data_IF_691348199770
#
_entry.id   IF_691348199770
#
_cell.length_a   1.000
_cell.length_b   1.000
_cell.length_c   1.000
_cell.angle_alpha   90.00
_cell.angle_beta   90.00
_cell.angle_gamma   90.00
#
_symmetry.space_group_name_H-M   'P 1'
#
loop_
_entity.id
_entity.type
_entity.pdbx_description
1 polymer ?
#
# COMPACT_ATOMS: atom_id res chain seq x y z
N UNK A 1 0.53 20.35 -11.28
CA UNK A 1 0.31 19.08 -10.88
C UNK A 1 -0.56 19.40 -9.73
N UNK A 2 -1.80 18.72 -9.93
CA UNK A 2 -2.48 18.21 -8.42
C UNK A 2 -1.79 16.95 -7.85
N UNK A 3 -1.04 17.12 -6.43
CA UNK A 3 -0.68 16.12 -5.76
C UNK A 3 -1.54 15.34 -5.42
N UNK A 4 -1.79 14.41 -5.93
CA UNK A 4 -2.76 13.33 -5.69
C UNK A 4 -2.52 12.84 -4.29
N UNK A 5 -3.36 13.09 -3.46
CA UNK A 5 -2.59 12.99 -1.80
C UNK A 5 -3.33 11.11 -1.65
N UNK A 6 -2.03 10.21 -1.55
CA UNK A 6 -2.39 8.95 -1.55
C UNK A 6 -3.24 8.52 -0.23
N UNK A 7 -3.72 9.37 0.33
CA UNK A 7 -4.58 9.42 1.49
C UNK A 7 -6.30 8.48 1.00
N UNK A 8 -6.63 7.40 1.52
CA UNK A 8 -7.76 6.41 1.10
C UNK A 8 -9.21 7.17 0.62
N UNK A 9 -9.07 8.69 1.28
CA UNK A 9 -10.05 9.55 1.59
C UNK A 9 -10.38 10.66 0.73
N UNK A 10 -9.29 11.05 -0.46
CA UNK A 10 -9.00 11.95 -1.43
C UNK A 10 -10.09 12.33 -2.60
N UNK A 11 -10.67 11.28 -2.19
CA UNK A 11 -11.89 11.56 -3.56
C UNK A 11 -13.20 12.13 -2.46
N UNK A 12 -13.35 11.98 -0.89
CA UNK A 12 -14.96 12.73 -0.41
C UNK A 12 -14.60 14.10 0.04
N UNK A 13 -13.49 14.72 -0.01
CA UNK A 13 -12.77 15.75 1.25
C UNK A 13 -12.12 16.63 0.30
N UNK A 14 -12.82 18.25 0.48
CA UNK A 14 -12.16 19.13 -0.38
C UNK A 14 -10.33 18.69 0.10
N UNK A 15 -9.72 18.52 0.87
CA UNK A 15 -8.07 18.91 1.33
C UNK A 15 -8.47 17.19 2.60
N UNK A 16 -7.33 17.51 2.85
CA UNK A 16 -6.43 16.41 3.83
C UNK A 16 -7.02 16.72 5.34
N UNK A 17 -6.91 15.44 5.71
CA UNK A 17 -7.50 15.67 7.47
C UNK A 17 -6.58 16.82 8.11
N UNK A 18 -6.88 17.40 9.12
CA UNK A 18 -6.17 17.75 9.94
C UNK A 18 -5.27 17.16 10.69
N UNK A 19 -4.09 18.17 11.21
CA UNK A 19 -2.98 17.12 11.94
C UNK A 19 -3.11 15.97 12.86
N UNK A 20 -4.05 16.75 14.26
CA UNK A 20 -4.84 16.20 15.26
C UNK A 20 -5.74 14.80 14.85
N UNK A 21 -6.18 15.22 13.71
CA UNK A 21 -7.05 13.69 13.40
C UNK A 21 -6.37 12.96 12.41
N UNK A 22 -5.63 13.15 11.75
CA UNK A 22 -4.26 11.92 11.12
C UNK A 22 -3.74 11.75 12.14
N UNK A 23 -2.88 11.94 13.09
CA UNK A 23 -2.38 11.90 14.08
C UNK A 23 -3.12 10.97 15.57
N UNK A 24 -4.31 11.13 15.06
CA UNK A 24 -5.21 9.84 16.28
C UNK A 24 -5.49 9.23 15.39
N UNK A 25 -5.79 9.20 14.15
CA UNK A 25 -6.35 7.78 13.42
C UNK A 25 -5.29 6.68 12.64
N UNK A 26 -3.94 7.65 12.74
CA UNK A 26 -2.86 6.56 12.14
C UNK A 26 -2.86 5.25 13.29
N UNK A 27 -2.80 3.62 12.17
CA UNK A 27 -2.48 2.78 12.64
C UNK A 27 -1.23 2.35 12.69
N UNK A 28 -0.40 2.99 11.52
CA UNK A 28 1.11 2.35 11.14
C UNK A 28 2.11 2.46 12.09
N UNK A 29 1.86 3.38 13.17
CA UNK A 29 2.59 2.87 14.47
C UNK A 29 2.84 1.76 15.43
N UNK A 30 1.39 0.80 14.87
CA UNK A 30 1.45 -0.34 15.42
C UNK A 30 1.20 -1.58 14.56
N UNK A 31 0.40 -1.12 13.50
CA UNK A 31 -0.42 -2.54 12.60
C UNK A 31 0.74 -2.98 11.73
N UNK A 32 2.20 -1.98 11.06
CA UNK A 32 2.79 -2.36 10.58
C UNK A 32 3.27 -3.87 10.95
N UNK A 33 3.32 -4.11 12.01
CA UNK A 33 3.54 -5.82 12.20
C UNK A 33 3.33 -6.94 11.45
N UNK A 34 1.81 -6.37 11.20
CA UNK A 34 0.60 -7.40 10.19
C UNK A 34 1.35 -7.36 8.80
N UNK A 35 2.08 -6.41 8.15
CA UNK A 35 2.41 -6.80 6.58
C UNK A 35 3.03 -7.86 6.10
N UNK A 36 2.92 -8.95 6.44
CA UNK A 36 2.84 -10.82 6.07
C UNK A 36 1.72 -10.68 5.57
N UNK A 37 0.74 -10.85 6.54
CA UNK A 37 -0.79 -10.82 6.35
C UNK A 37 -1.00 -9.99 5.36
N UNK A 38 -0.74 -8.33 5.23
CA UNK A 38 -1.31 -7.36 3.83
C UNK A 38 -0.27 -8.04 2.67
N UNK A 39 0.32 -8.38 2.72
CA UNK A 39 1.16 -9.00 1.44
C UNK A 39 0.78 -10.06 0.77
N UNK A 40 0.38 -11.09 1.64
CA UNK A 40 -0.11 -12.41 1.54
C UNK A 40 -1.81 -12.06 0.98
N UNK A 41 -2.39 -11.32 1.71
CA UNK A 41 -3.83 -11.17 1.19
C UNK A 41 -3.82 -10.77 -0.11
N UNK A 42 -2.75 -9.75 -0.59
CA UNK A 42 -2.66 -8.47 -1.75
C UNK A 42 -1.84 -9.59 -2.91
N UNK A 43 -1.41 -10.31 -2.66
CA UNK A 43 -0.62 -11.23 -3.83
C UNK A 43 -1.97 -12.79 -4.27
N UNK A 44 -2.47 -13.07 -3.06
CA UNK A 44 -3.75 -13.88 -3.22
C UNK A 44 -4.62 -12.82 -4.38
N UNK A 45 -5.56 -11.58 -3.95
CA UNK A 45 -6.26 -10.54 -4.53
C UNK A 45 -6.04 -10.27 -5.90
N UNK A 46 -4.85 -10.04 -6.47
CA UNK A 46 -4.10 -10.01 -7.40
C UNK A 46 -4.28 -11.42 -8.13
N UNK A 47 -3.47 -12.55 -7.76
CA UNK A 47 -4.19 -13.44 -8.23
C UNK A 47 -5.62 -13.65 -9.05
N UNK A 48 -6.16 -13.76 -8.31
CA UNK A 48 -7.92 -13.88 -8.11
C UNK A 48 -8.47 -12.89 -9.67
N UNK A 49 -8.00 -11.23 -9.49
CA UNK A 49 -8.13 -10.76 -10.26
C UNK A 49 -7.44 -10.54 -11.51
N UNK A 50 -6.19 -11.38 -11.86
CA UNK A 50 -5.88 -11.98 -13.27
C UNK A 50 -6.98 -13.00 -13.93
N UNK A 51 -7.38 -13.96 -12.72
CA UNK A 51 -8.42 -15.51 -13.16
C UNK A 51 -9.76 -14.71 -13.79
N UNK A 52 -10.25 -13.39 -13.14
CA UNK A 52 -11.42 -12.85 -13.71
C UNK A 52 -11.23 -11.76 -15.15
N UNK A 53 -9.84 -11.84 -15.09
CA UNK A 53 -9.73 -11.12 -16.66
C UNK A 53 -9.32 -9.68 -16.39
N UNK A 54 -9.58 -8.85 -14.75
CA UNK A 54 -9.20 -7.52 -14.71
C UNK A 54 -7.64 -7.28 -15.15
N UNK A 55 -6.15 -8.11 -14.65
CA UNK A 55 -5.36 -8.21 -14.97
C UNK A 55 -4.34 -8.93 -16.00
N UNK A 56 -4.15 -8.38 -16.71
CA UNK A 56 -3.18 -9.30 -17.82
C UNK A 56 -2.42 -10.28 -16.92
N UNK A 57 -1.69 -11.27 -17.33
CA UNK A 57 -0.61 -12.06 -16.90
C UNK A 57 0.87 -11.39 -16.74
N UNK A 58 1.00 -10.73 -17.19
CA UNK A 58 2.07 -9.15 -17.39
C UNK A 58 2.07 -8.47 -16.32
N UNK A 59 1.01 -7.62 -15.79
CA UNK A 59 0.56 -7.18 -14.39
C UNK A 59 0.38 -8.09 -13.57
N UNK A 60 -0.27 -8.98 -13.30
CA UNK A 60 0.51 -9.96 -12.25
C UNK A 60 1.59 -10.00 -11.78
N UNK A 61 2.15 -10.90 -12.78
CA UNK A 61 3.47 -10.72 -12.39
C UNK A 61 4.01 -9.57 -11.93
N UNK A 62 4.58 -8.30 -12.61
CA UNK A 62 5.05 -7.28 -12.10
C UNK A 62 4.58 -6.66 -10.66
N UNK A 63 3.06 -6.86 -10.45
CA UNK A 63 2.84 -6.74 -8.84
C UNK A 63 3.50 -7.75 -7.94
N UNK A 64 2.99 -9.22 -8.18
CA UNK A 64 3.43 -10.12 -7.36
C UNK A 64 4.98 -10.27 -6.82
N UNK A 65 6.09 -9.32 -8.19
CA UNK A 65 7.42 -9.08 -7.65
C UNK A 65 7.47 -7.69 -7.18
N UNK A 66 6.36 -6.87 -7.31
CA UNK A 66 6.87 -5.52 -6.84
C UNK A 66 6.98 -5.90 -5.08
N UNK A 67 5.49 -6.94 -4.89
CA UNK A 67 5.31 -6.87 -3.13
C UNK A 67 6.38 -8.22 -2.80
N UNK A 68 7.09 -8.98 -3.57
CA UNK A 68 7.87 -9.81 -3.27
C UNK A 68 9.64 -9.32 -2.51
N UNK A 69 9.66 -7.45 -3.76
CA UNK A 69 10.94 -6.94 -3.26
C UNK A 69 10.46 -5.92 -1.83
N UNK A 70 9.30 -5.71 -1.89
CA UNK A 70 8.75 -5.06 -0.49
C UNK A 70 8.75 -5.91 0.94
N UNK A 71 8.43 -7.08 0.54
CA UNK A 71 8.65 -7.54 1.90
C UNK A 71 10.19 -7.73 1.96
N UNK A 72 10.86 -8.14 1.02
CA UNK A 72 12.62 -8.45 1.54
C UNK A 72 13.28 -7.14 2.13
N UNK A 73 12.61 -5.72 2.00
CA UNK A 73 13.16 -4.88 2.09
C UNK A 73 12.34 -4.30 3.97
N UNK A 74 11.24 -4.96 4.17
CA UNK A 74 10.54 -4.63 5.49
C UNK A 74 11.36 -5.51 6.62
N UNK A 75 11.62 -6.91 6.03
CA UNK A 75 12.60 -8.29 6.87
C UNK A 75 13.88 -7.24 6.57
N UNK A 76 14.59 -6.91 5.97
CA UNK A 76 16.01 -6.12 6.26
C UNK A 76 16.19 -4.93 7.18
N UNK A 77 14.41 -4.43 7.49
CA UNK A 77 14.52 -3.32 8.33
C UNK A 77 14.54 -2.08 7.44
N UNK A 78 14.74 -1.70 6.00
CA UNK A 78 15.15 -0.80 5.43
C UNK A 78 13.81 -0.16 4.87
N UNK A 79 12.79 -0.92 4.83
CA UNK A 79 11.59 -0.39 4.80
C UNK A 79 11.17 0.73 5.48
N UNK A 80 10.86 2.32 5.28
CA UNK A 80 10.54 3.18 5.66
C UNK A 80 8.46 3.30 5.77
N UNK A 81 8.39 2.96 7.16
CA UNK A 81 7.15 3.46 7.26
C UNK A 81 6.59 4.52 7.37
N UNK A 82 5.59 5.10 6.82
CA UNK A 82 5.45 6.55 6.97
C UNK A 82 4.24 6.53 7.38
N UNK A 83 3.73 7.38 8.60
CA UNK A 83 2.35 8.03 8.99
C UNK A 83 1.71 8.63 8.44
N UNK A 84 2.19 9.51 7.72
CA UNK A 84 1.10 10.14 6.59
C UNK A 84 0.43 9.05 5.58
N UNK A 85 1.01 8.34 5.76
CA UNK A 85 -0.01 7.49 4.67
C UNK A 85 -0.47 6.12 5.55
N UNK A 86 -0.98 6.42 6.55
CA UNK A 86 -2.44 6.34 7.73
C UNK A 86 -1.65 4.45 8.37
N UNK A 87 -1.71 3.94 7.36
CA UNK A 87 -1.61 2.29 8.15
C UNK A 87 -0.65 1.51 7.31
N UNK A 88 -0.90 0.44 7.36
CA UNK A 88 0.47 -1.21 6.91
C UNK A 88 -0.04 -1.00 5.54
N UNK A 89 -1.77 -0.48 4.97
CA UNK A 89 -1.85 -1.03 3.75
C UNK A 89 -1.66 0.10 2.80
N UNK A 90 -2.09 1.16 3.09
CA UNK A 90 -1.35 2.14 2.41
C UNK A 90 -0.24 2.37 2.03
N UNK A 91 0.65 1.87 2.81
CA UNK A 91 2.37 2.08 2.87
C UNK A 91 2.73 1.36 1.70
N UNK A 92 1.95 -0.32 1.61
CA UNK A 92 2.36 -1.04 1.09
C UNK A 92 1.69 -0.94 -0.54
N UNK A 93 0.75 -0.36 -0.09
CA UNK A 93 0.13 0.29 -1.53
C UNK A 93 0.79 1.59 -2.36
N UNK A 94 1.30 2.40 -1.72
CA UNK A 94 1.93 3.81 -2.43
C UNK A 94 3.46 3.17 -2.56
N UNK A 95 4.07 1.97 -2.25
CA UNK A 95 5.13 1.35 -2.19
C UNK A 95 5.19 0.69 -3.67
N UNK A 96 4.08 -0.26 -3.99
CA UNK A 96 3.70 -1.27 -5.12
C UNK A 96 3.82 0.26 -6.03
N UNK A 97 2.99 0.80 -5.96
CA UNK A 97 2.14 1.90 -7.30
C UNK A 97 3.33 2.80 -7.74
N UNK A 98 4.37 3.07 -6.66
CA UNK A 98 5.91 3.39 -6.78
C UNK A 98 6.55 2.88 -7.94
N UNK A 99 6.68 1.22 -7.68
CA UNK A 99 7.58 0.30 -8.24
C UNK A 99 7.37 -0.05 -9.83
N UNK A 100 5.45 -0.54 -9.64
CA UNK A 100 4.70 -0.95 -10.77
C UNK A 100 3.58 0.03 -11.33
N UNK A 101 4.12 0.86 -12.11
CA UNK A 101 2.67 1.43 -12.45
C UNK A 101 1.53 1.01 -13.27
#
# INVERSE_FOLDING_TARGET
>A
MKKSSPVSRSGRFASGPAADVAQFTESVSFDWRLWRHDLLGSMAHATMLQTIGVLTAGELKAIVKGLDAIAKEIKAGKFQWKPELEDVHMNIEAELTRRVP
#
